data_IF_047131890327
#
_entry.id   IF_047131890327
#
_cell.length_a   1.000
_cell.length_b   1.000
_cell.length_c   1.000
_cell.angle_alpha   90.00
_cell.angle_beta   90.00
_cell.angle_gamma   90.00
#
_symmetry.space_group_name_H-M   'P 1'
#
loop_
_entity.id
_entity.type
_entity.pdbx_description
1 polymer ?
#
# COMPACT_ATOMS: atom_id res chain seq x y z
N UNK A 1 -1.35 47.78 -64.69
CA UNK A 1 -1.43 49.67 -64.58
C UNK A 1 -1.25 49.46 -62.93
N UNK A 2 -0.83 51.00 -63.16
CA UNK A 2 -0.23 51.54 -61.27
C UNK A 2 -1.54 51.24 -60.21
N UNK A 3 -0.85 50.58 -58.91
CA UNK A 3 -0.23 51.51 -58.26
C UNK A 3 -1.04 52.28 -57.02
N UNK A 4 -0.32 52.24 -55.73
CA UNK A 4 -0.51 52.80 -54.80
C UNK A 4 -2.19 52.52 -53.44
N UNK A 5 -2.21 52.92 -52.13
CA UNK A 5 -0.69 53.20 -51.05
C UNK A 5 -1.96 53.17 -50.25
N UNK A 6 -1.04 52.91 -48.77
CA UNK A 6 -1.72 52.77 -47.37
C UNK A 6 -1.96 54.51 -47.11
N UNK A 7 -2.91 54.98 -46.23
CA UNK A 7 -3.21 55.71 -45.08
C UNK A 7 -3.73 55.26 -43.94
N UNK A 8 -2.67 55.85 -42.93
CA UNK A 8 -3.02 55.22 -41.49
C UNK A 8 -4.13 56.75 -41.22
N UNK A 9 -4.87 57.05 -40.57
CA UNK A 9 -5.24 57.98 -39.56
C UNK A 9 -6.03 57.50 -38.09
N UNK A 10 -5.01 57.83 -37.11
CA UNK A 10 -5.23 57.76 -35.62
C UNK A 10 -6.59 58.46 -35.36
N UNK A 11 -6.84 58.27 -34.42
CA UNK A 11 -8.28 58.78 -33.51
C UNK A 11 -8.02 58.64 -32.28
N UNK A 12 -7.51 59.19 -31.53
CA UNK A 12 -8.15 58.57 -29.91
C UNK A 12 -8.89 59.82 -29.04
N UNK A 13 -9.85 59.37 -28.69
CA UNK A 13 -10.52 59.96 -27.28
C UNK A 13 -11.45 59.66 -26.34
N UNK A 14 -11.18 59.23 -25.79
CA UNK A 14 -11.56 58.97 -24.17
C UNK A 14 -13.06 58.30 -24.27
N UNK A 15 -13.55 57.36 -23.69
CA UNK A 15 -14.63 57.47 -22.59
C UNK A 15 -15.54 58.29 -21.91
N UNK A 16 -16.81 57.24 -22.27
CA UNK A 16 -17.71 57.61 -20.92
C UNK A 16 -18.18 56.56 -20.81
N UNK A 17 -18.83 56.13 -19.37
CA UNK A 17 -19.16 55.08 -18.73
C UNK A 17 -20.91 55.90 -18.36
N UNK A 18 -21.80 54.44 -18.69
CA UNK A 18 -22.89 54.33 -17.80
C UNK A 18 -23.65 53.07 -17.76
N UNK A 19 -24.24 52.83 -17.46
CA UNK A 19 -24.81 51.59 -17.23
C UNK A 19 -25.70 51.14 -17.40
N UNK A 20 -26.32 49.89 -17.85
CA UNK A 20 -27.57 49.08 -17.25
C UNK A 20 -27.31 47.85 -17.77
N UNK A 21 -27.68 46.93 -16.86
CA UNK A 21 -27.68 45.37 -17.37
C UNK A 21 -28.81 44.73 -17.96
N UNK A 22 -28.78 43.67 -18.40
CA UNK A 22 -29.53 42.36 -18.30
C UNK A 22 -29.10 41.07 -18.56
N UNK A 23 -28.78 40.41 -18.08
CA UNK A 23 -29.04 38.61 -18.08
C UNK A 23 -27.85 38.29 -18.96
N UNK A 24 -26.55 38.21 -18.28
CA UNK A 24 -25.55 37.28 -18.80
C UNK A 24 -25.13 36.09 -18.29
N UNK A 25 -25.53 35.10 -18.68
CA UNK A 25 -25.43 33.41 -18.50
C UNK A 25 -24.22 33.50 -18.21
N UNK A 26 -23.95 32.86 -16.90
CA UNK A 26 -22.87 31.78 -16.51
C UNK A 26 -21.83 31.36 -17.41
N UNK A 27 -21.24 31.73 -18.35
CA UNK A 27 -20.08 31.48 -18.75
C UNK A 27 -18.98 31.42 -17.65
N UNK A 28 -19.13 30.00 -16.81
CA UNK A 28 -17.70 29.41 -16.14
C UNK A 28 -16.29 29.39 -17.14
N UNK A 29 -16.01 30.22 -17.45
CA UNK A 29 -14.88 29.93 -17.79
C UNK A 29 -13.82 28.92 -17.22
N UNK A 30 -13.54 27.73 -18.17
CA UNK A 30 -12.86 26.84 -17.79
C UNK A 30 -11.70 27.68 -17.56
N UNK A 31 -10.89 27.95 -17.01
CA UNK A 31 -9.87 28.04 -15.83
C UNK A 31 -9.02 27.08 -16.47
N UNK A 32 -8.68 26.57 -17.52
CA UNK A 32 -7.63 25.79 -17.23
C UNK A 32 -6.36 26.05 -17.07
N UNK A 33 -6.07 25.16 -16.63
CA UNK A 33 -4.37 24.97 -15.84
C UNK A 33 -3.63 26.00 -15.25
N UNK A 34 -4.80 26.51 -13.84
CA UNK A 34 -4.06 27.82 -13.33
C UNK A 34 -3.29 27.08 -11.58
N UNK A 35 -2.31 27.66 -11.42
CA UNK A 35 -1.28 27.01 -10.71
C UNK A 35 -1.87 27.82 -9.10
N UNK A 36 -1.95 26.36 -8.40
CA UNK A 36 -2.27 26.81 -7.08
C UNK A 36 -1.21 26.19 -5.77
N UNK A 37 -1.76 26.61 -4.67
CA UNK A 37 -0.37 26.07 -3.79
C UNK A 37 -0.97 24.54 -2.96
N UNK A 38 -0.49 23.57 -3.05
CA UNK A 38 -1.03 22.60 -2.27
C UNK A 38 -0.75 22.56 -1.19
N UNK A 39 -1.30 22.30 0.33
CA UNK A 39 -0.72 22.25 1.29
C UNK A 39 -1.50 21.48 2.23
N UNK A 40 -0.25 21.00 3.19
CA UNK A 40 -1.08 20.19 4.54
C UNK A 40 -0.46 20.98 5.62
N UNK A 41 -1.95 21.12 6.11
CA UNK A 41 -1.87 22.02 7.45
C UNK A 41 -1.06 21.45 8.61
N UNK A 42 -0.48 22.48 9.00
CA UNK A 42 1.07 22.11 9.80
C UNK A 42 2.31 21.69 9.43
N UNK A 43 2.43 21.34 7.97
CA UNK A 43 3.80 21.73 7.15
C UNK A 43 4.14 22.98 6.53
N UNK A 44 5.21 23.78 6.69
CA UNK A 44 5.59 24.70 6.32
C UNK A 44 5.74 24.65 4.61
N UNK A 45 5.85 23.81 3.91
CA UNK A 45 6.41 23.85 2.41
C UNK A 45 4.85 23.52 1.90
N UNK A 46 4.54 24.48 0.25
CA UNK A 46 3.49 24.66 -0.12
C UNK A 46 4.38 24.55 -1.29
N UNK A 47 4.00 23.48 -2.38
CA UNK A 47 3.99 23.31 -3.83
C UNK A 47 3.00 23.72 -4.51
N UNK A 48 3.57 24.11 -5.69
CA UNK A 48 2.93 24.71 -7.09
C UNK A 48 2.61 23.27 -7.54
N UNK A 49 0.90 23.49 -7.93
CA UNK A 49 0.57 22.58 -9.15
C UNK A 49 -0.83 23.37 -9.75
N UNK A 50 -0.92 22.27 -11.19
CA UNK A 50 -1.93 22.84 -11.80
C UNK A 50 -3.33 22.39 -11.23
N UNK A 51 -4.47 23.45 -11.60
CA UNK A 51 -5.69 22.57 -11.20
C UNK A 51 -6.77 23.09 -12.18
N UNK A 52 -7.75 22.34 -12.38
CA UNK A 52 -8.94 22.62 -12.99
C UNK A 52 -10.60 22.46 -12.57
N UNK A 53 -10.90 23.46 -12.51
CA UNK A 53 -12.37 23.63 -12.49
C UNK A 53 -13.70 23.10 -13.35
N UNK A 54 -14.17 22.19 -13.06
CA UNK A 54 -15.03 21.40 -14.24
C UNK A 54 -16.15 21.24 -12.77
N UNK A 55 -17.65 21.89 -13.45
CA UNK A 55 -18.93 21.10 -13.24
C UNK A 55 -18.92 21.28 -11.51
N UNK A 56 -18.37 22.38 -11.12
CA UNK A 56 -18.31 22.60 -9.56
C UNK A 56 -17.04 22.16 -9.06
N UNK A 57 -16.74 20.94 -9.40
CA UNK A 57 -15.60 20.27 -8.82
C UNK A 57 -14.06 20.70 -9.02
N UNK A 58 -13.20 20.86 -8.38
CA UNK A 58 -11.61 20.85 -8.16
C UNK A 58 -11.01 20.18 -8.51
N UNK A 59 -10.18 19.81 -9.47
CA UNK A 59 -9.29 18.51 -10.28
C UNK A 59 -7.82 18.64 -10.27
N UNK A 60 -7.18 17.61 -9.35
CA UNK A 60 -5.76 18.13 -9.61
C UNK A 60 -4.80 16.98 -9.61
N UNK A 61 -3.44 17.05 -10.44
CA UNK A 61 -2.59 15.82 -10.70
C UNK A 61 -2.58 14.96 -9.55
N UNK A 62 -2.88 13.63 -9.86
CA UNK A 62 -2.69 12.61 -8.76
C UNK A 62 -1.24 12.67 -8.72
N UNK A 63 -0.20 12.77 -9.61
CA UNK A 63 1.31 12.70 -9.17
C UNK A 63 1.40 13.54 -8.15
N UNK A 64 1.04 15.33 -8.32
CA UNK A 64 1.19 15.71 -7.52
C UNK A 64 0.98 15.98 -6.26
N UNK A 65 -0.33 15.49 -5.97
CA UNK A 65 -1.20 14.74 -4.41
C UNK A 65 0.02 13.73 -4.05
N UNK A 66 0.65 13.07 -4.83
CA UNK A 66 1.11 11.92 -4.47
C UNK A 66 2.58 12.48 -4.09
N UNK A 67 3.15 13.19 -4.85
CA UNK A 67 4.79 13.70 -4.56
C UNK A 67 4.73 14.49 -2.89
N UNK A 68 3.23 15.21 -2.92
CA UNK A 68 3.26 16.29 -1.48
C UNK A 68 3.19 15.06 -0.47
N UNK A 69 2.61 14.19 -0.81
CA UNK A 69 2.31 13.07 0.46
C UNK A 69 3.82 12.20 0.32
N UNK A 70 4.79 12.35 -0.27
CA UNK A 70 5.96 11.70 0.11
C UNK A 70 5.71 10.59 -0.97
N UNK A 71 4.57 10.60 -1.64
CA UNK A 71 4.56 9.01 -2.03
C UNK A 71 4.97 9.52 -3.18
N UNK A 72 5.18 7.73 -4.18
CA UNK A 72 5.49 7.44 -5.24
C UNK A 72 4.02 7.58 -5.85
N UNK A 73 4.10 7.78 -7.63
CA UNK A 73 3.10 7.85 -8.20
C UNK A 73 3.81 6.78 -10.20
N UNK A 74 3.17 5.73 -10.19
CA UNK A 74 2.96 5.25 -11.24
C UNK A 74 1.92 5.09 -11.95
N UNK A 75 1.87 5.54 -13.58
CA UNK A 75 0.64 5.06 -14.14
C UNK A 75 0.92 4.22 -15.39
N UNK A 76 0.63 3.17 -15.57
CA UNK A 76 0.56 2.31 -16.82
C UNK A 76 -0.16 3.35 -18.19
N UNK A 77 0.77 3.50 -18.99
CA UNK A 77 -0.15 4.95 -20.36
C UNK A 77 -0.93 4.18 -21.45
N UNK A 78 -0.98 2.83 -21.17
CA UNK A 78 -2.29 2.17 -22.22
C UNK A 78 -3.35 1.71 -21.22
N UNK A 79 -3.20 1.20 -20.19
CA UNK A 79 -4.47 1.09 -19.57
C UNK A 79 -5.00 2.55 -18.05
N UNK A 80 -4.29 3.54 -18.06
CA UNK A 80 -4.42 4.36 -17.42
C UNK A 80 -5.03 4.08 -15.98
N UNK A 81 -4.51 2.81 -15.51
CA UNK A 81 -4.55 2.34 -14.19
C UNK A 81 -3.33 2.73 -13.79
N UNK A 82 -3.43 3.41 -12.38
CA UNK A 82 -2.33 4.45 -11.89
C UNK A 82 -2.16 3.53 -10.36
N UNK A 83 -1.53 3.98 -9.26
CA UNK A 83 -0.81 3.78 -8.22
C UNK A 83 -0.28 4.58 -8.00
N UNK A 84 -0.62 4.85 -6.28
CA UNK A 84 0.04 5.67 -5.31
C UNK A 84 0.41 5.11 -4.39
N UNK A 85 1.90 5.17 -3.66
CA UNK A 85 2.36 4.19 -2.71
C UNK A 85 4.01 4.60 -1.88
N UNK A 86 4.46 3.68 -1.65
CA UNK A 86 6.06 4.19 -0.92
C UNK A 86 6.42 3.00 -1.81
N UNK A 87 6.91 2.15 -0.50
CA UNK A 87 7.69 0.57 -1.43
C UNK A 87 7.08 -0.34 -1.96
N UNK A 88 5.69 -0.30 -2.47
CA UNK A 88 4.59 -1.06 -2.93
C UNK A 88 3.52 -0.16 -3.26
N UNK A 89 2.25 -0.45 -4.00
CA UNK A 89 0.62 0.30 -3.81
C UNK A 89 0.42 0.38 -2.71
N UNK A 90 -0.40 1.68 -2.19
CA UNK A 90 -1.44 1.39 -1.20
C UNK A 90 -2.48 2.02 -1.85
N UNK A 91 -2.61 3.07 -2.92
CA UNK A 91 -3.73 3.60 -3.65
C UNK A 91 -3.61 2.80 -5.10
N UNK A 92 -4.82 2.26 -5.82
CA UNK A 92 -4.84 1.89 -7.39
C UNK A 92 -5.98 2.71 -7.40
N UNK A 93 -6.25 2.70 -8.87
CA UNK A 93 -7.19 3.46 -9.48
C UNK A 93 -6.84 3.16 -10.86
N UNK A 94 -8.38 3.83 -11.88
CA UNK A 94 -8.52 3.82 -13.24
C UNK A 94 -8.66 4.98 -12.98
N UNK A 95 -8.49 5.54 -14.56
CA UNK A 95 -9.28 6.42 -15.20
C UNK A 95 -10.30 6.24 -15.84
N UNK A 96 -11.44 6.84 -15.79
CA UNK A 96 -12.84 6.42 -16.36
C UNK A 96 -13.51 5.87 -15.45
N UNK A 97 -13.23 4.94 -14.01
CA UNK A 97 -13.61 3.62 -13.22
C UNK A 97 -13.42 4.80 -11.76
N UNK A 98 -15.00 4.44 -11.09
CA UNK A 98 -15.05 4.82 -9.80
C UNK A 98 -14.54 4.34 -8.62
N UNK A 99 -14.12 2.65 -9.32
CA UNK A 99 -13.99 1.89 -8.62
C UNK A 99 -12.16 2.14 -8.32
N UNK A 100 -11.77 2.19 -7.49
CA UNK A 100 -10.31 2.53 -6.78
C UNK A 100 -10.10 1.13 -5.19
N UNK A 101 -8.92 1.04 -5.04
CA UNK A 101 -8.37 0.27 -3.84
C UNK A 101 -7.68 0.96 -2.70
N UNK A 102 -7.98 0.90 -1.43
CA UNK A 102 -7.08 1.42 -0.31
C UNK A 102 -6.64 0.06 -0.30
N UNK A 103 -5.13 -0.55 -0.25
CA UNK A 103 -4.73 -1.49 -0.33
C UNK A 103 -5.71 -2.73 -1.00
N UNK A 104 -6.02 -3.58 -0.68
CA UNK A 104 -6.94 -4.74 -1.26
C UNK A 104 -8.33 -4.23 -1.07
N UNK A 105 -8.90 -3.26 -0.09
CA UNK A 105 -10.26 -2.69 0.24
C UNK A 105 -10.56 -1.79 -1.37
N UNK A 106 -11.72 -1.96 -1.55
CA UNK A 106 -12.20 -1.60 -2.77
C UNK A 106 -13.00 -0.67 -2.72
N UNK A 107 -12.97 0.71 -2.75
CA UNK A 107 -13.62 1.95 -2.67
C UNK A 107 -14.21 2.14 -3.70
N UNK A 108 -15.60 3.28 -3.43
CA UNK A 108 -15.81 4.07 -4.75
C UNK A 108 -15.97 5.34 -4.28
N UNK A 109 -15.19 5.86 -5.44
CA UNK A 109 -15.09 7.40 -5.48
C UNK A 109 -16.02 8.03 -6.16
N UNK A 110 -16.18 9.48 -5.58
CA UNK A 110 -17.26 10.50 -5.65
C UNK A 110 -17.33 10.89 -7.20
N UNK A 111 -16.17 10.88 -7.71
CA UNK A 111 -15.97 11.02 -9.11
C UNK A 111 -15.04 9.75 -9.94
N UNK A 112 -14.84 9.91 -10.94
CA UNK A 112 -13.72 9.10 -11.64
C UNK A 112 -12.22 9.68 -12.10
N UNK A 113 -11.25 9.20 -11.60
CA UNK A 113 -10.02 10.14 -12.41
C UNK A 113 -10.25 10.23 -13.65
N UNK A 114 -9.73 10.95 -14.47
CA UNK A 114 -9.85 11.76 -15.34
C UNK A 114 -8.34 12.09 -16.12
N UNK A 115 -8.37 11.74 -17.50
CA UNK A 115 -7.30 12.27 -18.60
C UNK A 115 -7.79 14.17 -18.44
N UNK A 116 -6.86 14.45 -17.68
CA UNK A 116 -7.18 16.29 -17.76
C UNK A 116 -5.42 17.04 -18.70
N UNK A 117 -4.88 17.37 -19.76
CA UNK A 117 -3.66 18.27 -20.16
C UNK A 117 -2.68 16.91 -19.95
N UNK A 118 -3.07 15.54 -20.45
CA UNK A 118 -2.19 14.72 -20.04
C UNK A 118 -1.57 14.49 -18.63
N UNK A 119 -2.41 14.64 -17.78
CA UNK A 119 -2.15 14.33 -16.37
C UNK A 119 -3.45 13.09 -15.84
N UNK A 120 -3.32 12.70 -15.24
CA UNK A 120 -4.06 11.68 -14.62
C UNK A 120 -4.40 12.51 -13.55
N UNK A 121 -5.81 13.00 -13.35
CA UNK A 121 -6.45 14.10 -12.22
C UNK A 121 -7.30 13.32 -11.55
N UNK A 122 -7.50 13.98 -10.00
CA UNK A 122 -8.23 13.41 -9.24
C UNK A 122 -9.30 14.51 -8.73
N UNK A 123 -10.85 14.29 -8.62
CA UNK A 123 -11.29 15.46 -8.04
C UNK A 123 -11.15 15.90 -6.50
N UNK A 124 -11.08 17.10 -5.83
CA UNK A 124 -10.70 17.01 -4.20
C UNK A 124 -11.35 15.49 -3.76
N UNK A 125 -13.01 15.62 -3.34
CA UNK A 125 -13.47 14.46 -2.43
C UNK A 125 -13.49 13.23 -3.03
N UNK A 126 -12.93 13.09 -4.54
CA UNK A 126 -11.95 11.75 -4.65
C UNK A 126 -11.40 11.54 -4.18
N UNK A 127 -10.19 12.33 -4.32
CA UNK A 127 -8.96 12.27 -3.43
C UNK A 127 -8.40 12.52 -2.56
N UNK A 128 -10.19 12.70 -1.50
CA UNK A 128 -10.05 13.25 -0.08
C UNK A 128 -10.76 11.59 0.37
N UNK A 129 -11.50 10.82 -0.21
CA UNK A 129 -11.84 9.28 0.19
C UNK A 129 -10.94 8.31 -0.52
N UNK A 130 -9.69 8.84 -1.53
CA UNK A 130 -8.73 7.68 -1.67
C UNK A 130 -7.94 7.78 -0.59
N UNK A 131 -7.53 8.92 -0.11
CA UNK A 131 -6.46 8.93 1.14
C UNK A 131 -7.01 9.20 2.40
N UNK A 132 -8.41 9.02 2.84
CA UNK A 132 -8.75 8.96 4.13
C UNK A 132 -8.44 10.17 4.49
N UNK A 133 -8.27 11.60 4.44
CA UNK A 133 -7.78 12.84 4.94
C UNK A 133 -9.01 13.72 4.33
N UNK A 134 -9.33 15.21 4.65
CA UNK A 134 -9.60 15.85 4.65
C UNK A 134 -9.32 16.75 3.36
N UNK A 135 -9.79 17.14 2.40
CA UNK A 135 -9.28 17.71 1.13
C UNK A 135 -9.92 18.83 0.85
N UNK A 136 -9.42 19.75 0.98
CA UNK A 136 -10.72 21.08 0.40
C UNK A 136 -10.07 22.13 -0.09
N UNK A 137 -10.90 22.77 -0.71
CA UNK A 137 -10.42 24.09 -1.74
C UNK A 137 -11.07 25.05 -0.87
N UNK A 138 -9.51 26.15 -0.90
CA UNK A 138 -9.70 27.48 -0.67
C UNK A 138 -9.47 27.99 -1.33
N UNK A 139 -10.45 29.32 -2.03
CA UNK A 139 -10.79 29.96 -3.18
C UNK A 139 -10.44 31.43 -2.54
N UNK A 140 -9.97 31.72 -1.16
CA UNK A 140 -9.56 32.91 -1.20
C UNK A 140 -8.35 33.36 -1.11
N UNK A 141 -7.66 32.13 -1.15
CA UNK A 141 -5.90 31.83 -1.49
C UNK A 141 -5.59 31.02 -2.65
N UNK A 142 -6.29 30.31 -3.24
CA UNK A 142 -6.42 29.82 -4.70
C UNK A 142 -5.43 28.63 -4.00
N UNK A 143 -5.57 27.74 -2.79
CA UNK A 143 -5.30 26.64 -2.17
C UNK A 143 -5.89 25.63 -1.80
N UNK A 144 -5.46 24.40 -2.60
CA UNK A 144 -5.54 22.72 -1.85
C UNK A 144 -5.24 22.33 -0.97
N UNK A 145 -5.74 22.51 -0.04
CA UNK A 145 -5.41 21.98 1.53
C UNK A 145 -6.00 20.67 1.60
N UNK A 146 -4.77 19.53 2.31
CA UNK A 146 -4.94 18.47 2.55
C UNK A 146 -4.63 18.61 4.14
N UNK A 147 -5.71 18.62 4.70
CA UNK A 147 -6.00 18.49 6.30
C UNK A 147 -5.33 17.00 6.69
N UNK A 148 -4.37 17.07 7.70
CA UNK A 148 -3.68 15.86 8.46
C UNK A 148 -4.86 16.20 9.95
N UNK A 149 -5.90 15.32 9.97
CA UNK A 149 -5.95 14.79 10.52
C UNK A 149 -5.40 13.85 11.54
N UNK A 150 -5.21 14.07 12.85
CA UNK A 150 -4.30 12.58 13.34
C UNK A 150 -4.78 11.45 12.82
N UNK A 151 -4.51 10.62 11.93
CA UNK A 151 -4.91 9.95 11.09
C UNK A 151 -5.83 9.07 11.91
N UNK A 152 -7.19 9.46 12.22
CA UNK A 152 -8.38 8.30 12.35
C UNK A 152 -8.40 7.25 10.56
N UNK A 153 -8.28 6.03 11.04
CA UNK A 153 -8.30 5.07 10.42
C UNK A 153 -9.87 5.08 9.64
N UNK A 154 -9.58 4.48 8.43
CA UNK A 154 -11.46 4.41 7.81
C UNK A 154 -12.32 3.84 8.52
N UNK A 155 -13.16 3.96 9.14
CA UNK A 155 -14.34 3.53 10.05
C UNK A 155 -15.43 3.02 8.64
N UNK A 156 -15.58 1.66 9.02
CA UNK A 156 -15.89 0.45 8.36
C UNK A 156 -17.92 0.85 8.78
N UNK A 157 -18.45 2.23 8.40
CA UNK A 157 -19.27 2.45 8.20
C UNK A 157 -19.99 2.61 6.93
N UNK A 158 -19.98 1.47 6.59
CA UNK A 158 -21.10 1.05 5.37
C UNK A 158 -21.09 -0.22 4.89
N UNK A 159 -22.08 -0.89 4.72
CA UNK A 159 -22.60 -2.39 4.40
C UNK A 159 -21.77 -3.17 4.71
N UNK A 160 -22.51 -3.63 5.93
CA UNK A 160 -22.26 -5.41 6.09
C UNK A 160 -23.44 -6.24 5.49
N UNK A 161 -22.65 -7.09 4.69
CA UNK A 161 -23.31 -8.16 4.47
C UNK A 161 -21.99 -9.74 3.98
N UNK A 162 -21.97 -10.44 4.86
CA UNK A 162 -20.96 -11.71 4.96
C UNK A 162 -21.17 -12.38 3.54
N UNK A 163 -20.30 -12.89 2.75
CA UNK A 163 -20.18 -14.47 2.22
C UNK A 163 -19.23 -15.43 2.61
N UNK A 164 -19.79 -16.46 3.18
CA UNK A 164 -19.31 -17.67 2.97
C UNK A 164 -17.54 -18.04 3.45
N UNK A 165 -18.41 -18.89 4.59
CA UNK A 165 -16.78 -19.97 5.10
C UNK A 165 -16.71 -20.94 3.93
N UNK A 166 -15.37 -20.78 3.65
CA UNK A 166 -14.84 -22.30 3.52
C UNK A 166 -13.88 -22.23 4.48
N UNK A 167 -14.26 -23.67 4.78
CA UNK A 167 -13.12 -24.95 5.55
C UNK A 167 -11.97 -25.22 4.93
N UNK A 168 -10.57 -24.97 5.58
CA UNK A 168 -9.78 -25.95 5.42
C UNK A 168 -8.87 -26.40 6.42
N UNK A 169 -9.40 -27.51 7.68
CA UNK A 169 -9.01 -27.55 8.94
C UNK A 169 -7.95 -28.29 9.09
N UNK A 170 -6.40 -27.85 9.01
CA UNK A 170 -5.70 -28.03 9.73
C UNK A 170 -5.23 -28.74 10.98
N UNK A 171 -4.94 -29.61 11.64
CA UNK A 171 -5.17 -29.86 12.84
C UNK A 171 -3.61 -29.80 13.56
N UNK A 172 -3.64 -29.01 14.79
CA UNK A 172 -2.19 -29.19 14.72
C UNK A 172 -2.33 -29.36 16.40
N UNK A 173 -1.31 -30.22 16.91
CA UNK A 173 -0.77 -31.01 18.32
C UNK A 173 -0.30 -30.20 18.85
N UNK A 174 0.02 -30.02 20.43
CA UNK A 174 0.41 -29.57 21.20
C UNK A 174 1.49 -29.54 21.39
N UNK A 175 2.56 -28.37 21.40
CA UNK A 175 3.49 -28.70 23.18
C UNK A 175 4.15 -27.10 23.75
N UNK A 176 4.17 -26.76 24.74
CA UNK A 176 4.36 -25.87 25.28
C UNK A 176 5.37 -26.02 25.93
N UNK A 177 6.16 -24.70 26.03
CA UNK A 177 6.75 -24.01 26.99
C UNK A 177 7.46 -22.60 26.94
N UNK A 178 7.86 -21.84 27.85
CA UNK A 178 8.70 -20.45 27.62
C UNK A 178 8.02 -19.50 27.68
N UNK A 179 7.38 -18.56 28.53
CA UNK A 179 7.77 -17.64 28.89
C UNK A 179 8.52 -16.45 28.49
N UNK A 180 8.43 -15.12 27.56
CA UNK A 180 9.50 -14.20 28.16
C UNK A 180 9.11 -12.66 26.93
N UNK A 181 8.22 -11.62 27.23
CA UNK A 181 7.97 -10.43 26.53
C UNK A 181 8.51 -10.29 25.14
N UNK A 182 7.55 -10.48 24.11
CA UNK A 182 8.36 -9.68 22.82
C UNK A 182 7.25 -8.76 22.62
N UNK A 183 6.97 -7.92 22.64
CA UNK A 183 5.28 -7.29 22.94
C UNK A 183 4.72 -6.85 21.04
N UNK A 184 4.89 -7.85 20.27
CA UNK A 184 4.11 -7.75 18.72
C UNK A 184 2.69 -9.18 18.57
N UNK A 185 1.63 -8.52 19.48
CA UNK A 185 0.60 -9.57 19.65
C UNK A 185 -0.23 -10.42 18.01
N UNK A 186 -0.36 -11.15 18.27
CA UNK A 186 -1.25 -11.65 16.99
C UNK A 186 -1.38 -10.72 15.83
N UNK A 187 -1.21 -10.43 14.78
CA UNK A 187 -1.96 -8.97 13.63
C UNK A 187 -3.14 -10.04 13.67
N UNK A 188 -3.52 -11.20 13.71
CA UNK A 188 -4.88 -11.99 13.37
C UNK A 188 -5.83 -11.36 14.40
N UNK A 189 -5.46 -10.93 15.55
CA UNK A 189 -6.42 -9.97 16.72
C UNK A 189 -6.57 -8.46 16.51
N UNK A 190 -6.15 -8.01 15.34
CA UNK A 190 -6.56 -7.02 15.18
C UNK A 190 -6.77 -6.85 13.46
N UNK A 191 -8.05 -5.82 13.35
CA UNK A 191 -8.49 -5.90 11.95
C UNK A 191 -7.70 -5.03 11.03
N UNK A 192 -7.64 -5.04 9.98
CA UNK A 192 -7.18 -3.77 8.92
C UNK A 192 -6.44 -2.92 9.41
N UNK A 193 -7.71 -1.64 10.27
CA UNK A 193 -7.25 -0.87 10.92
C UNK A 193 -6.57 -0.74 12.54
N UNK A 194 -6.06 -1.85 12.65
CA UNK A 194 -5.25 -2.08 13.88
C UNK A 194 -6.17 -1.89 15.65
N UNK A 195 -7.40 -2.18 15.40
CA UNK A 195 -8.37 -1.75 16.47
C UNK A 195 -8.29 -3.65 16.85
N UNK A 196 -7.90 -4.05 18.49
CA UNK A 196 -7.93 -5.28 18.88
C UNK A 196 -9.29 -5.96 19.07
N UNK A 197 -9.61 -7.07 18.01
CA UNK A 197 -10.89 -7.80 18.06
C UNK A 197 -10.52 -8.56 18.79
N UNK A 198 -10.54 -8.15 20.38
CA UNK A 198 -10.65 -9.27 21.88
C UNK A 198 -10.89 -10.71 21.24
N UNK A 199 -10.34 -11.32 21.79
CA UNK A 199 -10.70 -13.37 22.13
C UNK A 199 -11.34 -13.51 23.60
N UNK A 200 -12.22 -13.50 23.29
CA UNK A 200 -13.30 -14.66 24.64
C UNK A 200 -12.31 -15.21 25.09
N UNK A 201 -12.27 -14.92 26.50
CA UNK A 201 -12.06 -16.42 27.65
C UNK A 201 -13.23 -17.32 27.47
N UNK A 202 -12.62 -18.66 27.28
CA UNK A 202 -13.55 -19.65 27.92
C UNK A 202 -13.25 -19.59 29.30
N UNK A 203 -14.42 -19.85 30.41
CA UNK A 203 -14.49 -20.22 31.93
C UNK A 203 -13.91 -20.80 32.16
N UNK A 204 -13.11 -20.54 33.24
CA UNK A 204 -12.60 -21.99 33.77
C UNK A 204 -13.86 -22.36 35.02
N UNK A 205 -13.79 -23.91 34.64
CA UNK A 205 -14.85 -24.39 35.47
C UNK A 205 -13.93 -25.97 36.10
N UNK A 206 -13.65 -26.05 37.25
CA UNK A 206 -13.02 -27.19 37.56
C UNK A 206 -13.48 -28.52 37.92
N UNK A 207 -12.49 -29.95 37.69
CA UNK A 207 -12.83 -30.58 38.62
C UNK A 207 -11.90 -31.58 39.02
N UNK A 208 -11.25 -31.96 39.33
CA UNK A 208 -10.37 -33.27 40.17
C UNK A 208 -9.71 -34.25 39.28
N UNK A 209 -8.81 -35.16 39.71
CA UNK A 209 -8.23 -36.42 40.30
C UNK A 209 -7.57 -37.20 39.16
N UNK A 210 -6.68 -37.32 40.40
CA UNK A 210 -5.72 -38.86 40.08
C UNK A 210 -4.40 -38.88 38.64
N UNK A 211 -3.17 -38.59 39.10
CA UNK A 211 -2.03 -39.83 39.55
C UNK A 211 -1.93 -40.89 39.07
N UNK A 212 -0.80 -41.11 38.60
CA UNK A 212 0.01 -42.49 37.74
C UNK A 212 0.96 -42.61 37.23
N UNK A 213 2.06 -41.71 37.61
CA UNK A 213 3.38 -43.27 37.84
C UNK A 213 3.88 -43.50 36.21
N UNK A 214 5.10 -43.27 35.89
CA UNK A 214 5.99 -44.73 35.75
C UNK A 214 6.50 -45.00 34.27
N UNK A 215 7.91 -44.62 33.63
CA UNK A 215 8.63 -45.83 33.97
C UNK A 215 9.56 -46.35 32.29
N UNK A 216 10.60 -45.64 32.35
CA UNK A 216 10.98 -46.79 31.45
C UNK A 216 11.87 -46.62 29.81
N UNK A 217 12.88 -46.59 29.51
CA UNK A 217 13.72 -46.72 28.11
C UNK A 217 13.41 -48.22 27.31
N UNK A 218 13.42 -47.95 25.76
CA UNK A 218 14.31 -48.98 25.20
C UNK A 218 14.24 -48.27 23.80
N UNK A 219 15.07 -48.27 22.87
CA UNK A 219 15.40 -48.12 21.37
C UNK A 219 14.61 -49.66 20.82
N UNK A 220 14.04 -49.39 20.05
CA UNK A 220 14.16 -50.24 18.68
C UNK A 220 13.47 -49.43 17.64
N UNK A 221 13.97 -49.08 16.47
CA UNK A 221 14.05 -48.45 14.93
C UNK A 221 12.55 -48.52 14.80
N UNK A 222 11.65 -47.78 13.98
CA UNK A 222 11.21 -47.85 12.87
C UNK A 222 10.99 -46.73 12.04
N UNK A 223 11.87 -46.47 10.87
CA UNK A 223 11.45 -45.49 10.07
C UNK A 223 10.58 -45.33 9.41
N UNK A 224 9.74 -44.22 10.11
CA UNK A 224 8.38 -44.13 9.67
C UNK A 224 8.70 -42.39 9.36
N UNK A 225 8.62 -42.52 7.86
CA UNK A 225 8.03 -41.53 6.51
C UNK A 225 8.44 -40.27 7.25
N UNK A 226 9.79 -39.21 7.08
CA UNK A 226 9.46 -38.24 6.81
C UNK A 226 9.96 -37.72 5.78
N UNK A 227 8.61 -37.78 4.63
CA UNK A 227 8.66 -37.49 3.54
C UNK A 227 8.25 -35.92 3.66
N UNK A 228 7.85 -35.33 4.38
CA UNK A 228 6.85 -33.98 4.31
C UNK A 228 8.14 -33.31 4.44
N UNK A 229 8.81 -33.26 5.88
CA UNK A 229 10.14 -32.19 5.98
C UNK A 229 11.00 -31.99 4.92
N UNK A 230 11.62 -32.92 4.15
CA UNK A 230 13.00 -32.93 3.43
C UNK A 230 12.01 -32.46 2.09
N UNK A 231 10.37 -32.41 1.59
CA UNK A 231 9.82 -31.93 0.35
C UNK A 231 9.64 -30.55 0.67
N UNK A 232 9.36 -29.91 1.67
CA UNK A 232 9.27 -28.66 2.60
C UNK A 232 10.58 -28.07 2.59
N UNK A 233 11.51 -28.61 3.17
CA UNK A 233 13.07 -27.63 3.09
C UNK A 233 13.49 -27.97 1.17
N UNK A 234 13.19 -28.98 0.75
CA UNK A 234 13.95 -28.44 -0.73
C UNK A 234 13.03 -27.23 -1.54
N UNK A 235 11.75 -26.92 -1.13
CA UNK A 235 11.26 -25.70 -1.62
C UNK A 235 11.45 -24.56 -0.82
N UNK A 236 12.42 -24.83 0.12
CA UNK A 236 13.15 -23.71 0.76
C UNK A 236 14.06 -23.36 -0.07
N UNK A 237 15.08 -24.26 0.47
CA UNK A 237 16.38 -24.20 -0.47
C UNK A 237 15.71 -23.45 -2.31
N UNK A 238 14.93 -24.35 -2.91
CA UNK A 238 14.77 -23.88 -4.20
C UNK A 238 14.17 -22.45 -4.28
N UNK A 239 13.53 -21.87 -3.21
CA UNK A 239 13.02 -20.27 -3.36
C UNK A 239 13.95 -19.57 -3.20
N UNK A 240 14.89 -20.04 -1.97
CA UNK A 240 16.03 -18.98 -1.88
C UNK A 240 16.91 -18.86 -3.05
N UNK A 241 17.44 -20.07 -3.65
CA UNK A 241 18.48 -20.08 -4.54
C UNK A 241 17.67 -19.23 -5.93
N UNK A 242 16.94 -19.68 -6.11
CA UNK A 242 15.56 -19.19 -7.67
C UNK A 242 15.58 -17.45 -7.17
N UNK A 243 15.76 -17.01 -6.04
CA UNK A 243 16.01 -15.89 -5.85
C UNK A 243 16.97 -14.76 -5.33
N UNK A 244 18.17 -15.30 -5.29
CA UNK A 244 19.47 -15.15 -5.34
C UNK A 244 19.84 -15.29 -6.81
N UNK A 245 19.03 -15.53 -8.10
CA UNK A 245 19.47 -15.12 -9.76
C UNK A 245 19.12 -13.99 -9.59
N UNK A 246 17.89 -13.25 -8.89
CA UNK A 246 18.30 -11.85 -9.31
C UNK A 246 18.74 -11.00 -8.43
N UNK A 247 19.67 -11.28 -7.79
CA UNK A 247 20.23 -10.40 -7.19
C UNK A 247 20.95 -8.94 -8.54
N UNK A 248 20.75 -7.75 -7.80
CA UNK A 248 21.24 -6.59 -8.50
C UNK A 248 19.50 -6.48 -9.69
N UNK A 249 19.01 -6.99 -9.54
CA UNK A 249 17.76 -6.32 -10.36
C UNK A 249 16.54 -5.75 -9.91
N UNK A 250 17.06 -4.63 -10.75
CA UNK A 250 16.36 -2.82 -10.69
C UNK A 250 15.02 -3.24 -9.96
N UNK A 251 15.02 -2.03 -8.59
CA UNK A 251 14.01 -1.65 -7.80
C UNK A 251 12.72 -0.95 -8.98
N UNK A 252 11.54 -1.27 -9.10
CA UNK A 252 10.44 -0.66 -9.71
C UNK A 252 9.58 -0.45 -8.84
N UNK A 253 8.87 0.40 -8.48
CA UNK A 253 7.67 0.68 -7.52
C UNK A 253 6.54 0.05 -8.33
N UNK A 254 5.60 -0.22 -8.14
CA UNK A 254 4.43 -0.84 -8.75
C UNK A 254 4.69 -1.48 -10.06
N UNK A 255 5.76 -2.47 -9.88
CA UNK A 255 6.27 -3.33 -10.71
C UNK A 255 5.21 -4.08 -11.22
N UNK A 256 4.96 -4.60 -12.64
CA UNK A 256 4.17 -5.15 -13.05
C UNK A 256 5.21 -6.68 -12.93
N UNK A 257 4.52 -8.18 -13.64
CA UNK A 257 5.21 -9.34 -13.31
C UNK A 257 6.34 -9.10 -14.38
N UNK A 258 7.51 -9.48 -13.43
CA UNK A 258 8.83 -9.42 -13.75
C UNK A 258 9.46 -10.19 -15.48
N UNK A 259 8.42 -10.51 -16.39
CA UNK A 259 8.21 -10.77 -17.97
C UNK A 259 7.86 -9.86 -18.76
N UNK A 260 7.46 -8.66 -17.96
CA UNK A 260 6.93 -7.56 -18.54
C UNK A 260 7.94 -6.30 -17.91
N UNK A 261 8.15 -6.33 -16.87
CA UNK A 261 8.86 -4.79 -16.28
C UNK A 261 10.11 -5.23 -16.26
N UNK A 262 10.85 -6.38 -15.97
CA UNK A 262 12.04 -6.71 -15.60
C UNK A 262 12.76 -6.33 -14.41
N UNK A 263 12.09 -6.06 -13.53
CA UNK A 263 11.99 -4.75 -12.61
C UNK A 263 11.01 -5.53 -11.51
N UNK A 264 11.57 -5.18 -9.74
CA UNK A 264 11.06 -5.82 -9.10
C UNK A 264 10.35 -4.87 -7.92
N UNK A 265 9.09 -4.57 -7.59
CA UNK A 265 9.13 -4.04 -6.03
C UNK A 265 9.18 -5.41 -5.23
N UNK A 266 8.83 -4.46 -3.81
CA UNK A 266 9.58 -6.04 -2.80
C UNK A 266 7.89 -6.79 -2.93
N UNK A 267 7.34 -6.56 -2.80
CA UNK A 267 6.13 -7.57 -2.76
C UNK A 267 5.78 -8.40 -4.00
N UNK A 268 6.35 -7.51 -5.25
CA UNK A 268 5.99 -8.67 -6.78
C UNK A 268 7.33 -9.46 -6.97
N UNK A 269 8.19 -8.88 -5.80
CA UNK A 269 9.75 -9.98 -5.84
C UNK A 269 9.26 -11.29 -5.36
N UNK A 270 8.51 -11.15 -4.02
CA UNK A 270 8.23 -12.25 -2.93
C UNK A 270 7.28 -13.15 -3.95
N UNK A 271 5.96 -11.89 -4.94
CA UNK A 271 5.45 -13.08 -5.43
C UNK A 271 5.90 -13.70 -6.68
N UNK A 272 6.90 -13.56 -7.34
CA UNK A 272 7.27 -14.00 -8.49
C UNK A 272 8.49 -15.30 -7.91
N UNK A 273 9.29 -15.11 -6.76
CA UNK A 273 9.63 -16.26 -6.11
C UNK A 273 9.09 -17.48 -5.65
N UNK A 274 7.89 -16.85 -5.40
CA UNK A 274 7.10 -18.16 -4.50
C UNK A 274 6.09 -18.78 -5.27
N UNK A 275 5.88 -18.02 -6.60
CA UNK A 275 4.84 -18.51 -7.38
C UNK A 275 5.95 -19.88 -8.05
N UNK A 276 7.30 -19.47 -8.27
CA UNK A 276 8.24 -20.64 -8.68
C UNK A 276 7.91 -21.54 -7.89
N UNK A 277 7.75 -21.93 -6.88
CA UNK A 277 7.99 -23.09 -6.00
C UNK A 277 5.88 -23.69 -5.87
N UNK A 278 5.46 -22.42 -6.36
CA UNK A 278 4.11 -23.39 -6.37
C UNK A 278 3.01 -22.49 -5.38
N UNK A 279 3.71 -21.44 -4.85
CA UNK A 279 3.16 -20.68 -3.65
C UNK A 279 2.45 -19.42 -4.32
N UNK A 280 0.76 -19.32 -4.38
CA UNK A 280 0.73 -17.81 -4.89
C UNK A 280 0.45 -17.02 -4.01
N UNK A 281 1.12 -15.97 -4.00
CA UNK A 281 0.93 -14.49 -3.07
C UNK A 281 0.10 -13.59 -3.43
N UNK A 282 -0.59 -13.01 -2.74
CA UNK A 282 -1.42 -11.83 -3.20
C UNK A 282 -0.33 -10.02 -3.68
N UNK A 283 -1.20 -9.57 -4.26
CA UNK A 283 -0.20 -8.42 -5.22
C UNK A 283 0.88 -7.55 -3.76
N UNK A 284 0.62 -7.16 -2.69
CA UNK A 284 0.66 -6.18 -1.84
C UNK A 284 1.26 -6.63 -0.84
N UNK A 285 2.21 -6.56 -0.16
CA UNK A 285 3.05 -6.78 1.44
C UNK A 285 2.09 -7.09 2.30
N UNK A 286 1.19 -5.86 2.53
CA UNK A 286 0.08 -5.66 3.86
C UNK A 286 -0.63 -7.38 3.75
N UNK A 287 -1.16 -7.78 2.27
CA UNK A 287 -2.12 -8.70 2.18
C UNK A 287 -1.16 -9.71 1.84
N UNK A 288 0.35 -9.98 1.94
CA UNK A 288 0.85 -11.03 1.85
C UNK A 288 0.84 -11.78 3.30
N UNK A 289 1.22 -10.29 4.00
CA UNK A 289 1.42 -10.19 5.95
C UNK A 289 -0.04 -11.33 6.36
N UNK A 290 -0.76 -11.34 5.49
CA UNK A 290 -1.97 -12.38 6.24
C UNK A 290 -2.06 -13.98 5.63
N UNK A 291 -1.20 -14.56 4.90
CA UNK A 291 -1.02 -15.22 4.09
C UNK A 291 -0.18 -16.57 5.17
N UNK A 292 -0.48 -17.22 5.07
CA UNK A 292 -0.17 -19.02 6.05
C UNK A 292 0.18 -18.57 7.67
N UNK A 293 0.95 -19.39 7.72
CA UNK A 293 1.39 -19.09 9.40
C UNK A 293 1.96 -18.16 10.27
N UNK A 294 1.57 -17.56 11.34
CA UNK A 294 2.22 -16.30 11.90
C UNK A 294 3.22 -16.43 12.17
N UNK A 295 4.75 -16.28 12.44
CA UNK A 295 5.80 -16.24 13.07
C UNK A 295 6.46 -15.48 13.98
N UNK A 296 6.22 -14.95 15.26
CA UNK A 296 7.18 -14.31 16.06
C UNK A 296 8.69 -14.11 15.73
N UNK A 297 9.17 -12.82 15.78
CA UNK A 297 10.62 -12.65 15.15
C UNK A 297 11.48 -14.05 16.02
N UNK A 298 11.08 -14.57 16.96
CA UNK A 298 12.41 -15.81 17.92
C UNK A 298 12.11 -16.81 16.84
N UNK A 299 11.19 -17.16 16.36
CA UNK A 299 11.30 -18.52 15.43
C UNK A 299 11.35 -18.61 13.90
N UNK A 300 11.95 -17.09 13.72
CA UNK A 300 12.40 -17.38 12.44
C UNK A 300 13.20 -18.52 11.58
N UNK A 301 12.54 -18.86 10.37
CA UNK A 301 13.39 -20.15 9.98
C UNK A 301 13.77 -19.50 8.24
N UNK A 302 14.62 -19.91 7.39
CA UNK A 302 14.98 -20.01 6.25
C UNK A 302 13.93 -20.11 5.77
N UNK A 303 13.18 -19.35 4.78
CA UNK A 303 11.93 -19.75 3.94
C UNK A 303 10.95 -18.60 4.52
N UNK A 304 10.52 -18.08 5.92
CA UNK A 304 9.54 -17.03 6.63
C UNK A 304 9.75 -15.78 5.59
N UNK A 305 8.83 -15.20 5.30
CA UNK A 305 8.24 -14.31 4.86
C UNK A 305 8.15 -13.24 6.28
N UNK A 306 9.34 -11.87 6.00
CA UNK A 306 9.29 -11.28 7.22
C UNK A 306 8.96 -9.76 6.47
N UNK A 307 8.04 -9.06 7.88
CA UNK A 307 7.54 -8.13 7.07
C UNK A 307 8.21 -6.50 7.84
N UNK A 308 8.34 -6.10 7.68
CA UNK A 308 8.49 -4.25 8.38
C UNK A 308 7.32 -3.28 8.45
N UNK A 309 7.37 -2.71 9.25
CA UNK A 309 7.16 -1.54 8.94
C UNK A 309 7.73 -0.15 8.47
N UNK A 310 7.43 0.74 8.10
CA UNK A 310 8.32 1.73 7.29
C UNK A 310 8.39 2.80 7.98
N UNK A 311 9.41 3.75 8.86
CA UNK A 311 9.49 4.95 9.30
C UNK A 311 8.17 5.36 8.89
N UNK A 312 8.09 7.08 9.70
CA UNK A 312 7.07 7.79 9.55
C UNK A 312 5.90 7.40 7.68
N UNK A 313 5.89 6.65 7.89
CA UNK A 313 4.86 6.03 6.58
C UNK A 313 3.82 5.88 6.46
N UNK A 314 3.63 6.09 8.28
CA UNK A 314 1.64 5.84 8.56
C UNK A 314 1.83 6.72 9.99
N UNK A 315 0.68 6.82 10.55
CA UNK A 315 0.56 7.17 12.16
C UNK A 315 1.63 6.71 12.89
N UNK A 316 1.42 5.24 12.69
CA UNK A 316 1.60 4.18 13.71
C UNK A 316 2.70 3.12 13.49
N UNK A 317 3.74 2.78 14.05
CA UNK A 317 4.64 2.09 13.27
C UNK A 317 3.85 0.42 13.31
N UNK A 318 2.34 0.09 13.21
CA UNK A 318 1.60 -1.35 13.08
C UNK A 318 1.11 -1.47 11.69
N UNK A 319 1.59 -0.74 10.71
CA UNK A 319 1.03 -1.50 9.48
C UNK A 319 2.59 -1.22 8.55
N UNK A 320 2.33 -3.04 7.85
CA UNK A 320 3.28 -3.60 6.91
C UNK A 320 3.86 -2.47 5.51
N UNK A 321 4.81 -2.15 5.49
CA UNK A 321 5.08 -1.20 4.56
C UNK A 321 6.26 -2.17 3.72
N UNK A 322 6.76 -2.82 3.93
CA UNK A 322 7.98 -3.84 3.13
C UNK A 322 7.59 -5.36 3.60
N UNK A 323 8.27 -6.15 2.76
CA UNK A 323 8.46 -7.59 2.84
C UNK A 323 9.47 -8.09 2.14
N UNK A 324 10.23 -8.83 2.95
CA UNK A 324 11.50 -10.04 2.49
C UNK A 324 11.85 -11.57 2.87
N UNK A 325 12.60 -12.06 1.96
CA UNK A 325 12.34 -13.87 2.48
C UNK A 325 13.53 -13.72 3.75
N UNK A 326 13.52 -14.58 4.68
CA UNK A 326 14.56 -14.24 5.61
C UNK A 326 15.07 -16.24 4.97
N UNK A 327 16.50 -15.76 5.05
CA UNK A 327 17.31 -16.35 4.01
C UNK A 327 18.54 -17.38 5.17
N UNK A 328 17.80 -17.41 6.69
CA UNK A 328 19.36 -17.76 7.67
C UNK A 328 19.88 -17.05 7.74
N UNK A 329 20.73 -16.84 8.97
CA UNK A 329 22.01 -16.04 9.65
C UNK A 329 21.67 -14.39 9.92
N UNK A 330 20.61 -14.02 10.28
CA UNK A 330 19.95 -12.87 10.72
C UNK A 330 20.01 -12.30 9.29
N UNK A 331 20.11 -12.87 8.16
CA UNK A 331 19.87 -12.20 6.45
C UNK A 331 18.45 -12.14 6.14
N UNK A 332 17.97 -11.38 5.26
CA UNK A 332 17.10 -11.21 4.23
C UNK A 332 17.04 -10.91 2.80
N UNK A 333 16.94 -11.49 2.09
CA UNK A 333 16.42 -11.64 0.68
C UNK A 333 15.54 -10.70 0.33
N UNK A 334 15.81 -9.01 -0.18
CA UNK A 334 14.60 -8.37 -0.53
C UNK A 334 15.20 -7.13 -1.38
N UNK A 335 14.34 -6.35 -1.97
CA UNK A 335 14.35 -4.89 -2.76
C UNK A 335 14.11 -4.01 -2.31
N UNK A 336 14.80 -2.65 -1.92
CA UNK A 336 14.12 -1.60 -1.96
C UNK A 336 14.47 -0.46 -2.21
N UNK A 337 14.29 -0.11 -3.52
CA UNK A 337 15.29 1.18 -4.53
C UNK A 337 16.55 0.80 -4.31
N UNK A 338 17.35 1.38 -4.83
CA UNK A 338 18.82 0.94 -4.76
C UNK A 338 19.21 0.02 -3.85
N UNK A 339 20.64 -1.01 -4.04
CA UNK A 339 20.77 -1.12 -5.00
C UNK A 339 20.24 -2.39 -6.13
N UNK A 340 18.42 -2.46 -5.87
CA UNK A 340 17.82 -3.75 -6.14
C UNK A 340 17.55 -4.88 -5.52
N UNK A 341 17.25 -6.15 -5.89
CA UNK A 341 17.37 -7.34 -5.26
C UNK A 341 18.57 -7.67 -4.58
N UNK A 342 18.62 -7.78 -3.58
CA UNK A 342 20.24 -7.69 -2.38
C UNK A 342 19.98 -8.37 -0.71
N UNK A 343 20.73 -9.24 -0.22
CA UNK A 343 21.05 -9.49 0.98
C UNK A 343 21.33 -8.90 1.97
N UNK A 344 20.27 -8.39 2.78
CA UNK A 344 20.73 -7.26 4.26
C UNK A 344 20.57 -8.07 5.70
N UNK A 345 21.37 -7.88 6.65
CA UNK A 345 21.29 -8.32 7.94
C UNK A 345 20.11 -7.34 8.29
N UNK A 346 19.57 -8.56 9.30
CA UNK A 346 18.53 -7.76 10.48
C UNK A 346 19.43 -7.46 11.39
N UNK A 347 19.92 -5.88 11.53
CA UNK A 347 20.86 -5.49 12.32
C UNK A 347 20.07 -3.90 12.16
N UNK A 348 20.28 -3.00 13.50
CA UNK A 348 20.11 -1.60 12.98
C UNK A 348 18.76 -1.49 12.55
N UNK A 349 18.84 -0.32 11.68
CA UNK A 349 17.33 -0.10 10.87
C UNK A 349 16.59 -1.41 10.84
N UNK A 350 17.18 -2.39 10.16
CA UNK A 350 16.16 -3.26 10.02
C UNK A 350 15.79 -4.15 10.52
N UNK A 351 16.41 -4.41 11.83
CA UNK A 351 16.01 -4.80 12.63
C UNK A 351 14.84 -4.40 14.03
N UNK A 352 15.05 -2.96 13.75
CA UNK A 352 13.69 -2.35 14.63
C UNK A 352 12.77 -2.28 14.00
N UNK A 353 12.52 -2.66 12.22
CA UNK A 353 11.63 -2.63 11.83
C UNK A 353 11.05 -3.43 11.64
N UNK A 354 11.71 -5.11 12.36
CA UNK A 354 10.68 -6.10 12.33
C UNK A 354 9.41 -6.27 12.92
N UNK A 355 8.33 -6.33 12.31
CA UNK A 355 7.02 -6.51 12.97
C UNK A 355 6.66 -8.16 13.31
N UNK A 356 6.63 -9.31 12.16
CA UNK A 356 6.16 -10.42 12.06
C UNK A 356 6.75 -11.31 11.27
N UNK A 357 7.09 -12.35 10.42
CA UNK A 357 6.72 -13.60 9.79
C UNK A 357 5.75 -14.19 9.44
N UNK A 358 5.46 -14.53 8.11
CA UNK A 358 4.62 -15.86 7.62
C UNK A 358 5.35 -17.09 7.23
N UNK A 359 4.63 -17.92 7.43
CA UNK A 359 5.66 -19.16 7.09
C UNK A 359 4.28 -19.85 6.11
N UNK A 360 4.85 -20.03 4.94
CA UNK A 360 3.83 -20.26 3.87
C UNK A 360 4.53 -21.33 2.86
N UNK A 361 5.65 -21.75 3.20
CA UNK A 361 6.39 -23.70 3.07
C UNK A 361 5.79 -24.08 4.06
#
# INVERSE_FOLDING_TARGET
>A
MLKRSMLLASTVLLLASCSSGTGGTVTKSNVAGSVVNLKVKGQASTIKTRHWEEKGGVWIPAERAATYLQYRFDENPKTHAAAIGYGDPLYTFKVGSKQAKIGEQQILLSDAPRMIDNNVCLELRSLSQLIQQPVRWDSGSSTVIIETQTHQLPTNELVNTPPGTSQFRAQSTDISTGDDSSQYDNPDNYDENGNYIGGGRPGNDGNSGNNGNNGNSGSNGNDVQNGNNTADQDKVDEVISYGKRYMGVDYKFNASDYAESRKFDCSSFMQHIFKHVGVDLPRSSRAQSTVGKYVSRKNFIPGDIIFFYTPGRYRTNNIVGHVGLYIGDNQVLQTYGQPGVTITKLVGDWDDRIMWGRRVL
#
